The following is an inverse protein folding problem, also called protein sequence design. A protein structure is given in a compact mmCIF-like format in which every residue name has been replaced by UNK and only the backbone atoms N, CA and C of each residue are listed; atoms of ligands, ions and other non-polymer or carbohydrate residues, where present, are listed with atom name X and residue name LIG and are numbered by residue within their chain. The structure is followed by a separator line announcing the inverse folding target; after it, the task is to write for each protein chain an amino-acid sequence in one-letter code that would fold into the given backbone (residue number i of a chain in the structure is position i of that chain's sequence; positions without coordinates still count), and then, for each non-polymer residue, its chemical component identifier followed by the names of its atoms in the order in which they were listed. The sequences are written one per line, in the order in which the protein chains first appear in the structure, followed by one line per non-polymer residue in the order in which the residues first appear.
data_IF_954587113675
#
_entry.id   IF_954587113675
#
_cell.length_a   1.000
_cell.length_b   1.000
_cell.length_c   1.000
_cell.angle_alpha   90.00
_cell.angle_beta   90.00
_cell.angle_gamma   90.00
#
_symmetry.space_group_name_H-M   'P 1'
#
loop_
_entity.id
_entity.type
_entity.pdbx_description
1 polymer ?
#
# COMPACT_ATOMS: atom_id res chain seq x y z
N UNK A 1 33.27 18.28 -5.25
CA UNK A 1 33.99 17.26 -3.74
C UNK A 1 33.69 16.06 -4.03
N UNK A 2 34.52 15.17 -3.93
CA UNK A 2 33.79 13.81 -4.27
C UNK A 2 33.49 13.41 -2.38
N UNK A 3 31.74 13.20 -2.36
CA UNK A 3 31.23 12.69 -1.42
C UNK A 3 31.90 11.00 -1.65
N UNK A 4 32.51 10.89 -0.10
CA UNK A 4 32.86 9.55 -0.11
C UNK A 4 32.06 8.63 0.16
N UNK A 5 31.49 7.58 -1.15
CA UNK A 5 30.00 6.40 -0.15
C UNK A 5 31.18 5.86 0.53
N UNK A 6 30.09 5.95 1.52
CA UNK A 6 29.97 5.36 2.91
C UNK A 6 29.16 4.20 2.41
N UNK A 7 30.04 2.89 2.37
CA UNK A 7 29.66 1.41 2.08
C UNK A 7 28.63 1.32 2.67
N UNK A 8 27.52 0.23 1.68
CA UNK A 8 26.25 0.63 2.26
C UNK A 8 26.03 -0.54 3.82
N UNK A 9 25.30 0.40 4.58
CA UNK A 9 24.91 -0.64 5.27
C UNK A 9 24.59 -2.16 5.35
N UNK A 10 24.53 -2.68 4.29
CA UNK A 10 23.52 -3.86 3.63
C UNK A 10 25.08 -4.24 3.34
N UNK A 11 26.20 -3.97 2.68
CA UNK A 11 26.99 -4.74 2.45
C UNK A 11 27.87 -5.85 2.42
N UNK A 12 27.43 -6.68 3.58
CA UNK A 12 27.45 -7.63 3.92
C UNK A 12 26.67 -8.91 3.95
N UNK A 13 25.49 -8.50 3.36
CA UNK A 13 24.11 -9.19 3.06
C UNK A 13 24.56 -9.91 1.99
N UNK A 14 23.66 -10.98 1.34
CA UNK A 14 24.14 -11.54 0.08
C UNK A 14 23.31 -11.10 -0.87
N UNK A 15 24.07 -10.79 -2.46
CA UNK A 15 22.98 -10.16 -3.09
C UNK A 15 21.96 -11.64 -3.37
N UNK A 16 21.06 -11.40 -3.73
CA UNK A 16 19.37 -12.23 -4.26
C UNK A 16 19.67 -12.61 -5.28
N UNK A 17 19.17 -13.76 -6.35
CA UNK A 17 18.43 -13.78 -7.58
C UNK A 17 16.96 -13.39 -7.09
N UNK A 18 16.96 -12.48 -8.28
CA UNK A 18 14.85 -12.69 -8.38
C UNK A 18 14.52 -14.10 -8.32
N UNK A 19 15.23 -14.90 -9.09
CA UNK A 19 14.58 -16.36 -9.38
C UNK A 19 15.79 -17.21 -9.10
N UNK A 20 15.22 -18.28 -8.72
CA UNK A 20 15.71 -19.98 -8.12
C UNK A 20 14.96 -20.59 -8.71
N UNK A 21 15.42 -21.80 -9.68
CA UNK A 21 14.84 -22.92 -10.78
C UNK A 21 13.73 -22.21 -11.33
N UNK A 22 13.62 -21.27 -12.00
CA UNK A 22 12.67 -20.67 -12.62
C UNK A 22 11.28 -20.23 -11.78
N UNK A 23 11.58 -20.24 -10.19
CA UNK A 23 10.72 -19.66 -9.26
C UNK A 23 10.83 -18.43 -8.98
N UNK A 24 10.12 -17.84 -8.56
CA UNK A 24 10.23 -16.08 -7.98
C UNK A 24 11.09 -16.85 -6.42
N UNK A 25 12.30 -16.04 -6.25
CA UNK A 25 12.76 -16.01 -4.82
C UNK A 25 12.38 -15.04 -3.62
N UNK A 26 11.37 -15.77 -2.60
CA UNK A 26 10.44 -15.09 -2.18
C UNK A 26 10.90 -15.88 -0.41
N UNK A 27 11.67 -16.34 -0.42
CA UNK A 27 12.21 -17.43 0.81
C UNK A 27 13.70 -17.77 0.97
N UNK A 28 13.77 -17.78 2.46
CA UNK A 28 14.94 -18.37 2.95
C UNK A 28 15.75 -17.33 3.77
N UNK A 29 15.61 -15.44 3.42
CA UNK A 29 16.17 -14.84 3.80
C UNK A 29 15.47 -14.02 4.79
N UNK A 30 14.22 -14.70 5.52
CA UNK A 30 13.61 -14.73 6.32
C UNK A 30 14.18 -13.79 7.36
N UNK A 31 15.59 -14.14 8.28
CA UNK A 31 16.14 -13.37 9.33
C UNK A 31 16.73 -12.14 8.41
N UNK A 32 17.22 -11.28 7.48
CA UNK A 32 17.72 -10.62 6.88
C UNK A 32 16.52 -9.59 6.54
N UNK A 33 15.90 -10.02 5.74
CA UNK A 33 14.44 -9.47 5.36
C UNK A 33 14.11 -8.54 7.15
N UNK A 34 13.78 -9.58 7.78
CA UNK A 34 13.04 -8.64 8.98
C UNK A 34 13.99 -7.57 9.28
N UNK A 35 15.77 -7.79 9.48
CA UNK A 35 16.32 -7.46 10.18
C UNK A 35 16.54 -6.05 9.26
N UNK A 36 16.85 -5.77 7.89
CA UNK A 36 16.42 -5.33 7.00
C UNK A 36 15.10 -3.68 7.16
N UNK A 37 14.07 -4.78 7.15
CA UNK A 37 13.03 -3.79 7.13
C UNK A 37 12.57 -3.16 8.88
N UNK A 38 13.46 -3.82 9.48
CA UNK A 38 12.88 -3.23 10.83
C UNK A 38 14.07 -2.01 10.94
N UNK A 39 14.65 -1.69 10.19
CA UNK A 39 16.15 -0.66 10.56
C UNK A 39 15.02 0.88 10.18
N UNK A 40 14.63 1.33 11.33
CA UNK A 40 14.25 2.78 11.90
C UNK A 40 15.21 4.11 11.67
N UNK A 41 15.12 4.56 10.08
CA UNK A 41 15.61 5.91 9.87
C UNK A 41 15.30 6.61 8.78
N UNK A 42 15.29 8.08 9.01
CA UNK A 42 14.69 9.11 8.15
C UNK A 42 15.04 8.40 7.16
N UNK A 43 14.72 8.55 5.88
CA UNK A 43 15.06 8.04 4.56
C UNK A 43 14.74 9.44 3.64
N UNK A 44 13.83 9.81 3.59
CA UNK A 44 12.96 11.26 3.12
C UNK A 44 14.20 12.52 3.64
N UNK A 45 13.89 12.76 5.13
CA UNK A 45 14.10 13.96 5.65
C UNK A 45 15.41 14.66 4.78
N UNK A 46 16.67 14.04 4.78
CA UNK A 46 17.83 14.16 4.44
C UNK A 46 18.05 14.99 2.54
N UNK A 47 16.57 14.57 1.90
CA UNK A 47 16.22 14.68 0.66
C UNK A 47 15.67 15.43 0.41
N UNK A 48 14.26 15.57 1.06
CA UNK A 48 13.07 16.10 0.78
C UNK A 48 13.64 17.80 0.27
N UNK A 49 12.49 18.70 0.13
CA UNK A 49 12.75 19.99 -0.61
C UNK A 49 11.60 20.84 -0.21
N UNK A 50 10.23 19.70 0.47
CA UNK A 50 9.16 20.61 1.00
C UNK A 50 9.60 21.65 2.27
N UNK A 51 9.00 22.14 2.15
CA UNK A 51 8.95 23.74 3.49
C UNK A 51 7.90 23.67 3.95
N UNK A 52 7.98 22.57 5.06
CA UNK A 52 6.58 21.85 5.61
C UNK A 52 6.29 23.35 6.73
N UNK A 53 6.37 24.09 6.61
CA UNK A 53 5.64 25.08 7.49
C UNK A 53 5.35 26.51 6.95
N UNK A 54 5.40 26.28 5.58
CA UNK A 54 5.22 27.42 4.57
C UNK A 54 4.11 27.15 4.00
N UNK A 55 3.66 25.72 3.30
CA UNK A 55 2.70 24.82 2.69
C UNK A 55 0.94 25.06 3.39
N UNK A 56 -0.07 25.37 2.94
CA UNK A 56 -1.01 25.10 3.40
C UNK A 56 -1.69 23.44 3.58
N UNK A 57 -1.14 22.76 2.56
CA UNK A 57 -1.89 21.76 2.79
C UNK A 57 -0.78 20.80 1.71
N UNK A 58 -0.80 19.43 1.72
CA UNK A 58 -0.25 18.64 0.75
C UNK A 58 -1.38 17.44 0.26
N UNK A 59 -0.70 17.34 -0.92
CA UNK A 59 -1.53 15.68 -1.90
C UNK A 59 -0.06 14.37 -1.92
N UNK A 60 -0.76 13.19 -2.05
CA UNK A 60 -0.32 12.24 -2.00
C UNK A 60 -1.11 11.33 -2.84
N UNK A 61 -0.68 10.56 -4.03
CA UNK A 61 -0.90 9.71 -4.54
C UNK A 61 -0.34 8.36 -4.82
N UNK A 62 -0.62 7.13 -4.86
CA UNK A 62 -0.52 5.96 -5.23
C UNK A 62 -0.95 5.51 -6.55
N UNK A 63 0.00 4.63 -6.77
CA UNK A 63 -0.87 3.43 -7.77
C UNK A 63 -0.49 2.13 -7.79
N UNK A 64 -1.76 1.25 -7.46
CA UNK A 64 -2.16 -0.16 -7.59
C UNK A 64 -1.48 -0.56 -8.76
N UNK A 65 -0.67 -1.43 -8.64
CA UNK A 65 -0.71 -2.15 -10.10
C UNK A 65 -0.31 -3.70 -10.07
N UNK A 66 -1.54 -4.71 -10.86
CA UNK A 66 -1.70 -5.94 -10.55
C UNK A 66 -2.06 -6.72 -11.57
N UNK A 67 -1.40 -8.02 -11.95
CA UNK A 67 -1.23 -9.12 -12.67
C UNK A 67 -1.36 -10.32 -12.58
N UNK A 68 -2.77 -11.25 -12.21
CA UNK A 68 -2.35 -12.43 -11.52
C UNK A 68 -1.52 -13.65 -12.62
N UNK A 69 -0.90 -14.34 -11.83
CA UNK A 69 -0.40 -15.52 -12.06
C UNK A 69 -1.69 -16.52 -12.54
N UNK A 70 -1.48 -16.95 -13.87
CA UNK A 70 -2.39 -18.42 -14.68
C UNK A 70 -1.85 -19.32 -15.02
N UNK A 71 -2.80 -20.71 -14.62
CA UNK A 71 -1.91 -22.15 -15.36
C UNK A 71 -2.08 -22.17 -16.72
N UNK A 72 -1.25 -20.87 -17.51
CA UNK A 72 -1.82 -21.23 -19.26
C UNK A 72 -0.54 -21.26 -19.94
N UNK A 73 0.21 -21.55 -19.23
CA UNK A 73 1.76 -21.58 -20.22
C UNK A 73 1.73 -23.12 -20.75
N UNK A 74 2.65 -23.50 -20.85
CA UNK A 74 2.91 -25.10 -21.99
C UNK A 74 3.00 -26.10 -20.91
N UNK A 75 2.14 -26.39 -20.91
CA UNK A 75 1.89 -28.05 -19.84
C UNK A 75 1.08 -27.61 -18.48
N UNK A 76 0.31 -26.60 -18.53
CA UNK A 76 -0.57 -25.85 -17.61
C UNK A 76 0.98 -25.10 -16.89
N UNK A 77 2.12 -24.92 -17.10
CA UNK A 77 2.73 -23.64 -16.41
C UNK A 77 2.03 -22.42 -16.05
N UNK A 78 2.77 -22.09 -14.62
CA UNK A 78 2.36 -20.50 -13.55
C UNK A 78 2.91 -19.93 -14.85
N UNK A 79 2.40 -18.65 -15.67
CA UNK A 79 2.79 -17.62 -16.01
C UNK A 79 2.01 -16.43 -15.82
N UNK A 80 2.33 -15.20 -15.64
CA UNK A 80 1.72 -13.93 -15.99
C UNK A 80 0.77 -14.06 -16.82
N UNK A 81 -0.32 -13.12 -16.43
CA UNK A 81 -1.74 -13.38 -17.30
C UNK A 81 -1.31 -12.39 -18.50
N UNK A 82 -0.48 -11.08 -18.41
CA UNK A 82 0.56 -10.27 -19.04
C UNK A 82 0.79 -10.85 -20.27
N UNK A 83 1.79 -12.13 -20.24
CA UNK A 83 2.02 -12.75 -21.06
C UNK A 83 1.41 -13.09 -21.79
N UNK A 84 0.22 -14.00 -21.04
CA UNK A 84 -0.57 -14.87 -22.29
C UNK A 84 -1.44 -13.67 -23.06
N UNK A 85 -1.48 -12.58 -22.66
CA UNK A 85 -2.51 -11.69 -23.35
C UNK A 85 -1.22 -10.78 -24.45
N UNK A 86 -0.19 -11.27 -24.29
CA UNK A 86 0.75 -10.80 -25.41
C UNK A 86 0.97 -11.62 -26.70
N UNK A 87 0.81 -13.36 -26.49
CA UNK A 87 0.63 -14.70 -27.28
C UNK A 87 -0.34 -14.63 -27.80
N UNK A 88 -2.05 -14.29 -27.35
CA UNK A 88 -3.15 -14.30 -27.38
C UNK A 88 -3.99 -12.53 -27.64
N UNK A 89 -3.48 -11.76 -28.67
CA UNK A 89 -3.64 -10.79 -28.51
C UNK A 89 -5.38 -10.16 -29.30
N UNK A 90 -5.76 -11.23 -29.50
CA UNK A 90 -6.90 -11.22 -30.56
C UNK A 90 -8.32 -11.90 -29.38
N UNK A 91 -8.21 -12.52 -28.11
CA UNK A 91 -9.30 -13.10 -27.13
C UNK A 91 -9.40 -11.18 -26.31
N UNK A 92 -10.87 -10.90 -26.43
CA UNK A 92 -10.92 -10.24 -25.53
C UNK A 92 -10.16 -9.16 -25.82
N UNK A 93 -9.58 -8.30 -24.52
CA UNK A 93 -9.37 -7.06 -23.82
C UNK A 93 -7.70 -7.52 -24.37
N UNK A 94 -7.55 -8.31 -24.50
CA UNK A 94 -5.61 -8.93 -24.92
C UNK A 94 -4.73 -7.81 -25.51
N UNK A 95 -5.62 -7.04 -26.51
CA UNK A 95 -4.98 -6.27 -27.48
C UNK A 95 -4.40 -5.19 -26.43
N UNK A 96 -4.80 -4.76 -25.17
CA UNK A 96 -3.97 -3.98 -24.41
C UNK A 96 -3.22 -4.12 -23.67
N UNK A 97 -2.31 -5.25 -23.92
CA UNK A 97 -1.16 -5.87 -23.32
C UNK A 97 0.11 -4.78 -23.41
N UNK A 98 0.25 -4.22 -24.24
CA UNK A 98 1.36 -2.99 -24.43
C UNK A 98 0.80 -1.61 -23.88
N UNK A 99 -0.17 -1.76 -23.51
CA UNK A 99 -0.87 -0.15 -22.90
C UNK A 99 -0.73 -0.81 -21.33
N UNK A 100 -1.12 -1.94 -21.12
CA UNK A 100 -0.79 -2.33 -19.90
C UNK A 100 0.94 -2.14 -19.29
N UNK A 101 1.54 -2.67 -20.02
CA UNK A 101 3.17 -2.78 -20.03
C UNK A 101 3.38 -1.64 -19.70
N UNK A 102 3.17 -0.66 -20.38
CA UNK A 102 3.14 0.90 -20.63
C UNK A 102 3.00 1.46 -18.92
N UNK A 103 1.48 1.25 -18.64
CA UNK A 103 1.19 1.97 -17.26
C UNK A 103 2.18 1.77 -15.98
N UNK A 104 2.47 0.09 -16.19
CA UNK A 104 3.22 -0.51 -15.42
C UNK A 104 5.39 -0.06 -15.33
N UNK A 105 5.50 0.70 -16.27
CA UNK A 105 7.10 1.22 -16.65
C UNK A 105 6.72 2.76 -16.77
N UNK A 106 5.84 3.38 -17.04
CA UNK A 106 5.96 4.98 -17.63
C UNK A 106 5.74 6.13 -16.35
N UNK A 107 6.08 5.27 -15.32
CA UNK A 107 6.95 6.71 -14.45
C UNK A 107 8.34 6.44 -14.32
N UNK A 108 9.20 5.40 -14.96
CA UNK A 108 10.34 5.83 -15.07
C UNK A 108 10.54 6.51 -16.72
N UNK A 109 9.38 7.02 -17.26
CA UNK A 109 9.64 8.29 -18.25
C UNK A 109 9.41 9.06 -17.50
N UNK A 110 8.52 9.40 -16.99
CA UNK A 110 7.68 10.87 -16.43
C UNK A 110 8.04 11.35 -15.23
N UNK A 111 9.19 10.35 -14.43
CA UNK A 111 10.21 11.14 -13.62
C UNK A 111 11.24 11.31 -13.16
N UNK A 112 11.93 10.87 -14.51
CA UNK A 112 13.26 11.37 -14.96
C UNK A 112 12.57 12.81 -16.51
N UNK A 113 11.59 12.71 -16.77
CA UNK A 113 11.59 13.78 -17.65
C UNK A 113 11.39 15.47 -17.17
N UNK A 114 10.24 15.16 -15.64
CA UNK A 114 10.13 15.71 -14.99
C UNK A 114 10.85 16.74 -14.04
N UNK A 115 12.03 15.83 -13.74
CA UNK A 115 13.13 16.34 -12.61
C UNK A 115 14.35 17.21 -14.02
N UNK A 116 14.09 16.90 -15.57
CA UNK A 116 14.85 17.63 -16.32
C UNK A 116 14.00 19.22 -16.29
N UNK A 117 12.89 19.07 -16.12
CA UNK A 117 12.04 20.41 -16.62
C UNK A 117 12.15 21.29 -15.34
N UNK A 118 12.50 20.88 -14.18
CA UNK A 118 12.74 21.52 -12.74
C UNK A 118 11.64 21.07 -12.09
N UNK A 119 10.93 20.04 -12.50
CA UNK A 119 9.62 19.73 -11.06
C UNK A 119 10.26 19.01 -10.15
N UNK A 120 9.71 18.89 -9.35
CA UNK A 120 9.74 17.84 -8.28
C UNK A 120 8.45 16.19 -8.12
N UNK A 121 8.50 15.75 -9.01
CA UNK A 121 7.44 14.58 -8.63
C UNK A 121 7.48 13.44 -8.03
N UNK A 122 6.17 13.43 -6.79
CA UNK A 122 6.11 12.53 -6.22
C UNK A 122 5.39 11.56 -6.49
N UNK A 123 5.38 10.22 -6.54
CA UNK A 123 4.97 9.01 -6.14
C UNK A 123 4.67 8.16 -5.77
N UNK A 124 4.00 7.43 -4.99
CA UNK A 124 3.95 6.09 -4.22
C UNK A 124 3.46 4.61 -5.19
N UNK A 125 4.23 3.45 -5.06
CA UNK A 125 3.93 2.36 -6.00
C UNK A 125 3.75 1.24 -5.83
N UNK A 126 2.41 0.71 -5.53
CA UNK A 126 2.66 -0.50 -4.96
C UNK A 126 2.18 -1.67 -5.89
N UNK A 127 3.04 -2.22 -6.13
CA UNK A 127 3.12 -3.61 -6.98
C UNK A 127 3.01 -5.06 -6.40
N UNK A 128 1.94 -6.04 -7.09
CA UNK A 128 2.33 -7.08 -6.26
C UNK A 128 3.07 -8.16 -6.84
N UNK A 129 3.10 -9.04 -5.58
CA UNK A 129 4.68 -9.80 -6.18
C UNK A 129 4.28 -10.80 -7.76
N UNK A 130 2.90 -11.01 -7.92
CA UNK A 130 2.45 -11.58 -9.02
C UNK A 130 2.96 -10.82 -10.34
N UNK A 131 2.96 -9.65 -10.49
CA UNK A 131 3.17 -8.70 -11.46
C UNK A 131 4.70 -8.40 -11.33
N UNK A 132 5.22 -8.17 -10.59
CA UNK A 132 7.41 -8.29 -10.35
C UNK A 132 7.64 -9.22 -10.78
N UNK A 133 7.17 -10.49 -10.51
CA UNK A 133 7.40 -12.04 -10.89
C UNK A 133 7.14 -12.13 -13.01
N UNK A 134 5.63 -11.49 -12.98
CA UNK A 134 5.54 -11.71 -14.34
C UNK A 134 6.39 -10.82 -15.28
N UNK A 135 6.88 -10.02 -14.82
CA UNK A 135 7.67 -8.67 -15.58
C UNK A 135 9.15 -9.41 -15.34
N UNK A 136 9.38 -10.38 -14.59
CA UNK A 136 10.51 -11.06 -14.98
C UNK A 136 10.22 -11.86 -15.37
N UNK A 137 9.47 -12.85 -15.51
CA UNK A 137 9.34 -13.77 -16.54
C UNK A 137 9.11 -13.46 -18.19
N UNK A 138 8.51 -12.36 -18.55
CA UNK A 138 8.54 -11.78 -19.93
C UNK A 138 9.94 -11.89 -20.39
N UNK A 139 10.98 -11.33 -19.31
CA UNK A 139 12.19 -10.98 -19.79
C UNK A 139 11.82 -9.31 -20.45
N UNK A 140 11.06 -8.93 -20.35
CA UNK A 140 10.94 -7.31 -21.13
C UNK A 140 12.30 -6.22 -19.82
N UNK A 141 12.35 -4.94 -20.40
CA UNK A 141 12.82 -4.17 -19.93
C UNK A 141 12.45 -3.38 -18.57
N UNK A 142 11.10 -4.15 -18.71
CA UNK A 142 10.56 -3.24 -17.66
C UNK A 142 11.00 -3.36 -16.06
N UNK A 143 11.78 -4.52 -15.74
CA UNK A 143 11.82 -4.30 -14.59
C UNK A 143 13.56 -3.30 -14.15
N UNK A 144 13.90 -3.43 -15.09
CA UNK A 144 15.37 -1.97 -15.55
C UNK A 144 15.27 -0.87 -15.14
N UNK A 145 13.91 -0.88 -16.31
CA UNK A 145 13.37 1.03 -16.09
C UNK A 145 12.85 0.95 -14.53
N UNK A 146 12.27 0.27 -13.80
CA UNK A 146 11.76 0.75 -12.25
C UNK A 146 12.91 0.10 -11.33
N UNK A 147 14.12 -0.44 -12.04
CA UNK A 147 15.42 -0.43 -11.40
C UNK A 147 15.90 0.83 -10.98
N UNK A 148 16.35 1.53 -12.05
CA UNK A 148 16.49 2.93 -12.48
C UNK A 148 15.59 3.96 -11.54
N UNK A 149 14.68 3.79 -11.23
CA UNK A 149 13.75 5.38 -10.27
C UNK A 149 13.64 4.82 -9.17
N UNK A 150 14.23 3.57 -9.06
CA UNK A 150 14.06 2.82 -7.29
C UNK A 150 15.99 2.86 -6.69
N UNK A 151 16.41 2.92 -7.78
CA UNK A 151 17.70 2.53 -7.00
C UNK A 151 18.71 3.25 -7.11
N UNK A 152 18.62 4.31 -8.08
CA UNK A 152 19.83 5.27 -8.76
C UNK A 152 19.49 6.69 -7.34
N UNK A 153 20.28 7.23 -6.84
CA UNK A 153 19.96 7.84 -5.98
C UNK A 153 19.58 9.55 -6.21
N UNK A 154 19.33 9.53 -7.31
CA UNK A 154 18.47 10.77 -8.13
C UNK A 154 17.41 10.55 -8.42
N UNK A 155 16.47 9.43 -8.38
CA UNK A 155 15.12 9.47 -8.31
C UNK A 155 14.84 8.76 -7.18
N UNK A 156 15.36 8.14 -6.23
CA UNK A 156 14.79 8.16 -4.74
C UNK A 156 14.07 9.25 -4.07
N UNK A 157 14.75 10.36 -4.16
CA UNK A 157 13.53 11.21 -3.57
C UNK A 157 11.80 11.45 -4.03
N UNK A 158 11.61 10.94 -5.38
CA UNK A 158 10.52 10.73 -5.74
C UNK A 158 9.60 10.00 -6.04
N UNK A 159 10.02 8.80 -5.78
CA UNK A 159 9.45 7.67 -5.61
C UNK A 159 9.54 6.87 -4.49
N UNK A 160 8.54 6.37 -3.90
CA UNK A 160 8.19 5.67 -2.51
C UNK A 160 7.60 4.36 -3.09
N UNK A 161 8.09 3.47 -2.65
CA UNK A 161 7.38 2.14 -2.39
C UNK A 161 7.12 1.82 -0.96
N UNK A 162 5.28 1.11 -1.69
CA UNK A 162 4.68 0.72 -0.46
C UNK A 162 4.79 -0.90 -0.46
N UNK A 163 4.84 -1.61 0.66
CA UNK A 163 4.68 -3.17 0.77
C UNK A 163 3.04 -3.47 0.34
N UNK A 164 2.78 -4.13 -0.20
CA UNK A 164 1.59 -5.14 -0.32
C UNK A 164 1.75 -6.88 0.04
N UNK A 165 0.94 -7.60 -0.51
CA UNK A 165 1.02 -9.08 0.03
C UNK A 165 1.88 -9.87 -1.80
N UNK A 166 2.30 -10.79 -1.56
CA UNK A 166 3.48 -11.31 -2.70
C UNK A 166 2.20 -11.82 -3.75
N UNK A 167 0.52 -12.54 -3.31
CA UNK A 167 -0.26 -12.90 -4.34
C UNK A 167 -1.45 -12.21 -4.11
N UNK A 168 -1.20 -10.88 -4.24
CA UNK A 168 -2.63 -9.80 -4.15
C UNK A 168 -3.81 -10.48 -3.29
N UNK A 169 -3.08 -11.24 -1.43
CA UNK A 169 -3.79 -11.54 -0.92
C UNK A 169 -5.10 -10.41 -0.12
N UNK A 170 -5.86 -10.31 0.12
CA UNK A 170 -6.88 -9.99 0.51
C UNK A 170 -7.37 -10.69 1.91
N UNK A 171 -6.87 -9.09 3.08
CA UNK A 171 -6.58 -9.93 4.60
C UNK A 171 -7.85 -10.12 4.96
N UNK A 172 -9.24 -9.80 5.02
CA UNK A 172 -10.08 -10.22 5.14
C UNK A 172 -10.59 -12.16 4.77
N UNK A 173 -10.19 -12.40 3.62
CA UNK A 173 -10.21 -13.66 3.39
C UNK A 173 -9.24 -14.35 2.86
N UNK A 174 -7.85 -14.08 3.59
CA UNK A 174 -7.00 -14.64 3.30
C UNK A 174 -6.65 -15.36 4.90
N UNK A 175 -6.30 -16.96 4.98
CA UNK A 175 -6.01 -17.26 6.94
C UNK A 175 -5.23 -16.70 7.29
N UNK A 176 -5.46 -16.12 8.99
CA UNK A 176 -4.51 -15.14 9.75
C UNK A 176 -3.00 -15.78 9.46
N UNK A 177 -2.66 -17.25 9.49
CA UNK A 177 -0.94 -17.68 9.67
C UNK A 177 -0.50 -17.17 8.23
N UNK A 178 -1.15 -16.84 6.81
CA UNK A 178 -0.74 -16.82 5.99
C UNK A 178 -0.44 -15.73 5.34
N UNK A 179 -1.23 -14.38 6.61
CA UNK A 179 -1.00 -12.73 6.23
C UNK A 179 0.20 -12.29 6.08
N UNK A 180 0.78 -13.00 7.23
CA UNK A 180 2.18 -12.93 7.47
C UNK A 180 3.14 -13.21 6.41
N UNK A 181 3.19 -14.72 5.71
CA UNK A 181 3.68 -15.35 4.93
C UNK A 181 3.69 -14.36 3.91
N UNK A 182 2.61 -14.33 3.20
CA UNK A 182 2.34 -13.19 1.95
C UNK A 182 3.34 -11.91 2.07
N UNK A 183 2.86 -11.28 3.18
CA UNK A 183 3.67 -10.08 3.70
C UNK A 183 5.10 -10.41 2.97
N UNK A 184 5.64 -11.29 4.22
CA UNK A 184 7.43 -11.47 3.76
C UNK A 184 7.98 -12.30 2.31
N UNK A 185 7.18 -12.99 1.75
CA UNK A 185 7.34 -13.41 0.30
C UNK A 185 7.59 -12.08 -0.58
N UNK A 186 6.27 -11.03 -0.54
CA UNK A 186 6.57 -9.58 -0.86
C UNK A 186 8.28 -8.83 -0.83
N UNK A 187 8.58 -8.98 0.19
CA UNK A 187 9.66 -8.26 1.29
C UNK A 187 10.98 -8.87 0.64
N UNK A 188 10.81 -9.96 0.85
CA UNK A 188 12.02 -10.88 -0.15
C UNK A 188 12.16 -10.74 -1.49
N UNK A 189 10.95 -11.01 -2.11
CA UNK A 189 11.63 -10.91 -3.95
C UNK A 189 11.21 -9.46 -3.92
N UNK A 190 11.13 -8.26 -3.28
CA UNK A 190 11.46 -7.20 -3.91
C UNK A 190 13.01 -6.86 -3.44
N UNK A 191 13.32 -7.19 -2.23
CA UNK A 191 15.03 -7.09 -2.04
C UNK A 191 15.74 -8.22 -3.20
N UNK A 192 15.27 -9.25 -3.72
CA UNK A 192 16.16 -9.72 -4.93
C UNK A 192 15.70 -9.09 -6.17
N UNK A 193 14.56 -8.60 -6.17
CA UNK A 193 14.36 -7.38 -7.27
C UNK A 193 15.51 -5.58 -7.49
N UNK A 194 15.23 -5.38 -6.32
CA UNK A 194 15.36 -3.95 -5.99
C UNK A 194 16.58 -4.13 -5.26
N UNK A 195 17.10 -4.82 -4.39
CA UNK A 195 17.85 -5.12 -3.41
C UNK A 195 17.77 -4.46 -2.10
N UNK A 196 18.69 -4.59 -0.91
CA UNK A 196 18.38 -4.47 0.56
C UNK A 196 18.19 -2.95 0.77
N UNK A 197 19.12 -2.13 0.00
CA UNK A 197 18.63 -1.08 0.16
C UNK A 197 17.26 -0.22 0.04
N UNK A 198 16.46 -0.82 -0.94
CA UNK A 198 15.53 -0.34 -1.86
C UNK A 198 14.53 -1.01 -0.72
N UNK A 199 14.61 -2.34 -0.06
CA UNK A 199 13.50 -3.07 0.87
C UNK A 199 13.48 -2.35 2.56
N UNK A 200 14.70 -1.17 2.69
CA UNK A 200 15.20 -0.67 3.80
C UNK A 200 14.22 0.69 3.61
N UNK A 201 13.78 1.21 3.02
CA UNK A 201 12.54 2.19 2.46
C UNK A 201 11.36 2.21 2.84
N UNK A 202 10.94 0.81 2.16
CA UNK A 202 9.43 0.30 2.48
C UNK A 202 9.14 0.27 3.50
N UNK A 203 8.03 1.76 4.05
CA UNK A 203 7.45 1.97 5.43
C UNK A 203 6.07 1.79 5.17
N UNK A 204 5.57 1.97 4.17
CA UNK A 204 3.75 2.21 3.92
C UNK A 204 3.53 0.44 3.87
N UNK A 205 2.39 0.33 4.29
CA UNK A 205 2.13 -0.79 3.46
C UNK A 205 0.42 -0.46 2.68
N UNK A 206 -0.06 -0.76 1.44
CA UNK A 206 -1.17 -1.31 0.97
C UNK A 206 -1.66 -2.36 1.13
N UNK A 207 -2.76 -2.48 1.60
CA UNK A 207 -3.61 -3.58 1.92
C UNK A 207 -4.53 -4.06 0.03
N UNK A 208 -4.36 -5.05 -0.59
CA UNK A 208 -5.10 -5.46 -1.41
C UNK A 208 -6.09 -5.14 -1.20
N UNK A 209 -6.82 -4.57 -2.64
CA UNK A 209 -8.36 -4.07 -2.25
C UNK A 209 -8.85 -3.15 -1.23
N UNK A 210 -7.67 -2.51 -0.92
CA UNK A 210 -7.54 -1.56 0.57
C UNK A 210 -8.48 -2.11 1.72
N UNK A 211 -8.61 -3.37 1.52
CA UNK A 211 -9.92 -3.73 2.81
C UNK A 211 -9.01 -4.32 4.09
N UNK A 212 -9.52 -3.24 4.67
CA UNK A 212 -9.58 -3.98 6.27
C UNK A 212 -10.17 -4.49 6.92
N UNK A 213 -9.67 -5.85 7.88
CA UNK A 213 -10.76 -6.57 8.40
C UNK A 213 -11.08 -5.85 9.41
N UNK A 214 -12.55 -6.21 9.58
CA UNK A 214 -13.52 -5.45 10.90
C UNK A 214 -13.59 -6.68 11.47
N UNK A 215 -13.15 -7.42 11.72
CA UNK A 215 -13.36 -8.45 12.50
C UNK A 215 -12.05 -8.38 13.67
N UNK A 216 -12.24 -8.13 15.17
CA UNK A 216 -11.38 -7.84 16.20
C UNK A 216 -10.05 -8.75 15.91
N UNK A 217 -10.38 -10.18 16.10
CA UNK A 217 -8.98 -10.94 16.00
C UNK A 217 -8.21 -10.98 14.42
N UNK A 218 -8.77 -10.49 13.70
CA UNK A 218 -8.45 -10.49 12.05
C UNK A 218 -7.59 -9.10 11.49
N UNK A 219 -8.12 -7.97 12.25
CA UNK A 219 -7.55 -6.79 12.75
C UNK A 219 -6.58 -6.71 13.40
N UNK A 220 -6.11 -7.10 14.56
CA UNK A 220 -5.28 -7.52 15.49
C UNK A 220 -4.00 -8.20 15.01
N UNK A 221 -4.55 -9.45 14.10
CA UNK A 221 -3.08 -10.05 13.88
C UNK A 221 -2.41 -9.23 12.59
N UNK A 222 -3.49 -8.85 11.72
CA UNK A 222 -3.08 -8.04 10.26
C UNK A 222 -2.23 -6.78 10.79
N UNK A 223 -2.57 -6.31 11.79
CA UNK A 223 -1.64 -4.95 12.35
C UNK A 223 -0.54 -5.41 12.93
N UNK A 224 -0.84 -6.31 13.61
CA UNK A 224 0.46 -7.23 14.34
C UNK A 224 1.69 -8.00 13.45
N UNK A 225 1.01 -8.46 12.26
CA UNK A 225 2.15 -8.53 11.10
C UNK A 225 2.48 -7.78 10.23
N UNK A 226 1.52 -6.24 10.44
CA UNK A 226 2.93 -5.44 9.54
C UNK A 226 3.58 -4.51 10.64
N UNK A 227 3.68 -4.54 11.58
CA UNK A 227 4.88 -4.28 12.64
C UNK A 227 5.89 -5.18 12.73
N UNK A 228 5.54 -6.61 13.12
CA UNK A 228 6.66 -7.55 12.86
C UNK A 228 7.59 -7.66 11.35
N UNK A 229 6.77 -6.83 10.42
CA UNK A 229 7.36 -7.01 8.82
C UNK A 229 8.09 -5.75 8.80
N UNK A 230 8.12 -4.91 9.79
CA UNK A 230 8.69 -3.11 9.88
C UNK A 230 8.09 -2.08 8.95
N UNK A 231 6.79 -2.69 9.04
CA UNK A 231 5.83 -1.45 8.50
C UNK A 231 5.68 -0.12 9.54
N UNK A 232 5.35 0.84 9.23
CA UNK A 232 4.87 2.21 10.08
C UNK A 232 4.09 2.72 9.95
N UNK A 233 3.55 2.51 8.61
CA UNK A 233 2.19 3.22 8.45
C UNK A 233 1.22 1.56 7.73
N UNK A 234 -0.19 2.32 7.37
CA UNK A 234 -0.61 1.26 6.74
C UNK A 234 -2.19 2.65 5.97
N UNK A 235 -2.55 2.44 4.70
CA UNK A 235 -3.10 3.18 3.81
C UNK A 235 -4.59 2.47 4.04
N UNK A 236 -5.42 2.91 4.60
CA UNK A 236 -6.71 1.91 4.89
C UNK A 236 -8.05 3.14 4.22
N UNK A 237 -9.03 3.05 3.98
CA UNK A 237 -10.08 3.55 3.54
C UNK A 237 -11.36 4.46 4.25
N UNK A 238 -12.08 5.34 3.69
CA UNK A 238 -12.39 6.75 4.60
C UNK A 238 -12.89 5.42 5.45
N UNK A 239 -14.33 4.74 5.00
CA UNK A 239 -15.15 4.11 5.37
C UNK A 239 -15.19 3.11 6.20
N UNK A 240 -13.64 2.26 5.25
CA UNK A 240 -13.68 1.15 6.31
C UNK A 240 -12.94 1.44 7.47
N UNK A 241 -12.88 2.53 7.86
CA UNK A 241 -12.63 3.13 9.69
C UNK A 241 -13.78 4.25 10.19
N UNK A 242 -14.03 4.04 11.52
CA UNK A 242 -14.62 4.93 12.17
C UNK A 242 -13.89 5.66 13.85
N UNK A 243 -14.10 6.37 14.17
CA UNK A 243 -13.67 7.07 15.80
C UNK A 243 -14.40 6.04 16.49
N UNK A 244 -13.30 6.00 17.71
CA UNK A 244 -13.76 4.64 18.72
C UNK A 244 -15.09 5.12 19.02
N UNK A 245 -15.51 6.14 18.67
CA UNK A 245 -17.26 6.28 19.54
C UNK A 245 -18.58 5.69 18.42
N UNK A 246 -17.44 5.60 17.32
CA UNK A 246 -18.70 5.11 16.43
C UNK A 246 -18.67 5.64 15.01
N UNK A 247 -18.49 7.32 15.23
CA UNK A 247 -18.88 7.82 13.92
C UNK A 247 -17.99 7.67 13.08
N UNK A 248 -18.05 8.53 11.58
CA UNK A 248 -17.42 9.17 10.63
C UNK A 248 -16.38 10.01 11.07
N UNK A 249 -14.65 9.79 10.62
CA UNK A 249 -13.73 10.74 10.72
C UNK A 249 -14.06 11.71 10.38
N UNK A 250 -13.53 12.73 10.77
CA UNK A 250 -13.84 14.57 11.19
C UNK A 250 -12.75 14.86 10.59
N UNK A 251 -11.27 14.56 10.85
CA UNK A 251 -9.91 15.29 10.61
C UNK A 251 -9.58 14.31 9.47
N UNK A 252 -10.32 13.46 8.27
CA UNK A 252 -9.57 12.44 7.21
C UNK A 252 -8.58 12.65 6.93
N UNK A 253 -8.00 13.87 6.65
CA UNK A 253 -6.65 14.36 5.89
C UNK A 253 -5.64 14.34 6.76
N UNK A 254 -5.51 14.23 8.27
CA UNK A 254 -4.42 14.38 9.15
C UNK A 254 -4.30 12.51 9.18
N UNK A 255 -3.29 12.40 9.84
CA UNK A 255 -2.82 10.85 9.89
C UNK A 255 -3.62 10.25 11.38
N UNK A 256 -4.01 9.32 11.54
CA UNK A 256 -4.76 8.23 12.35
C UNK A 256 -3.67 7.35 13.47
N UNK A 257 -4.17 7.35 14.50
CA UNK A 257 -3.62 5.80 15.14
C UNK A 257 -4.98 4.85 14.78
N UNK A 258 -4.38 3.82 13.83
CA UNK A 258 -5.64 2.73 13.85
C UNK A 258 -5.28 1.96 15.44
N UNK A 259 -6.18 1.76 16.58
CA UNK A 259 -6.35 0.71 17.23
C UNK A 259 -7.09 -0.37 16.89
N UNK A 260 -6.25 -1.37 17.01
CA UNK A 260 -6.88 -3.04 16.93
C UNK A 260 -7.09 -3.78 17.97
N UNK A 261 -7.65 -4.36 18.21
CA UNK A 261 -8.16 -5.05 19.92
C UNK A 261 -8.53 -6.41 19.22
N UNK A 262 -8.18 -7.10 20.46
CA UNK A 262 -8.41 -8.51 19.45
C UNK A 262 -9.52 -9.33 20.63
N UNK A 263 -10.20 -9.91 20.82
CA UNK A 263 -11.24 -11.02 21.84
C UNK A 263 -10.57 -11.14 22.67
N UNK A 264 -9.16 -11.34 23.07
CA UNK A 264 -8.42 -11.59 24.36
C UNK A 264 -8.24 -10.00 25.29
N UNK A 265 -8.70 -8.50 24.65
CA UNK A 265 -7.94 -7.91 24.76
C UNK A 265 -6.69 -7.20 25.13
N UNK A 266 -5.69 -8.11 24.03
CA UNK A 266 -4.51 -7.01 23.82
C UNK A 266 -5.10 -6.43 22.68
N UNK A 267 -4.18 -5.07 22.46
CA UNK A 267 -4.19 -4.22 21.92
C UNK A 267 -2.91 -4.11 20.96
N UNK A 268 -3.00 -3.82 19.53
CA UNK A 268 -1.81 -3.11 18.74
C UNK A 268 -2.40 -1.80 17.58
N UNK A 269 -1.25 -0.94 17.77
CA UNK A 269 -1.90 -0.08 16.95
C UNK A 269 -0.46 0.22 16.11
N UNK A 270 -1.11 1.22 14.83
CA UNK A 270 -0.12 1.85 13.52
C UNK A 270 -0.56 2.91 13.17
N UNK A 271 0.19 3.78 12.97
CA UNK A 271 -0.31 4.91 12.28
C UNK A 271 -0.62 4.52 10.86
N UNK A 272 -2.16 5.41 10.49
CA UNK A 272 -2.81 4.88 9.16
C UNK A 272 -2.84 6.26 8.23
N UNK A 273 -2.94 6.66 7.31
CA UNK A 273 -3.37 7.67 6.84
C UNK A 273 -4.63 6.89 5.42
N UNK A 274 -5.15 7.86 5.89
CA UNK A 274 -6.77 7.79 5.06
C UNK A 274 -6.91 8.24 3.90
N UNK A 275 -7.21 7.21 2.80
CA UNK A 275 -7.47 7.24 1.78
C UNK A 275 -8.71 7.73 1.42
N UNK A 276 -8.79 9.11 0.83
CA UNK A 276 -9.98 10.01 1.07
C UNK A 276 -11.10 9.71 -0.28
N UNK A 277 -12.28 10.08 -0.92
CA UNK A 277 -13.27 9.97 -1.77
C UNK A 277 -13.69 8.72 -2.42
N UNK A 278 -13.75 7.50 -1.29
CA UNK A 278 -14.08 6.18 -1.85
C UNK A 278 -13.69 5.75 -3.03
N UNK A 279 -14.42 4.61 -3.04
CA UNK A 279 -13.40 3.52 -4.37
C UNK A 279 -13.67 4.15 -5.67
N UNK A 280 -13.85 5.46 -6.12
CA UNK A 280 -13.30 6.04 -7.54
C UNK A 280 -11.91 5.62 -8.12
N UNK A 281 -11.45 4.86 -8.44
CA UNK A 281 -10.16 4.61 -8.56
C UNK A 281 -9.71 5.58 -9.86
N UNK A 282 -10.73 6.31 -10.82
CA UNK A 282 -10.59 7.33 -12.08
C UNK A 282 -10.05 9.29 -11.58
N UNK A 283 -9.80 9.55 -9.91
CA UNK A 283 -9.97 10.54 -9.11
C UNK A 283 -8.12 10.48 -9.40
N UNK A 284 -7.63 9.54 -9.22
CA UNK A 284 -6.15 9.48 -9.13
C UNK A 284 -5.52 10.27 -10.95
N UNK A 285 -6.36 9.84 -11.92
CA UNK A 285 -6.09 9.95 -13.20
C UNK A 285 -6.31 10.78 -13.75
N UNK A 286 -7.21 12.01 -12.81
CA UNK A 286 -7.25 13.65 -13.43
C UNK A 286 -6.15 14.12 -12.15
N UNK A 287 -5.53 13.72 -11.13
CA UNK A 287 -5.24 14.30 -10.01
C UNK A 287 -5.88 15.54 -9.15
N UNK A 288 -6.72 14.92 -9.15
CA UNK A 288 -8.34 15.48 -7.63
C UNK A 288 -7.55 15.35 -6.99
N UNK A 289 -6.70 14.93 -6.29
CA UNK A 289 -6.17 15.17 -4.40
C UNK A 289 -5.31 16.44 -4.71
N UNK A 290 -5.07 16.83 -6.08
CA UNK A 290 -3.71 17.95 -6.05
C UNK A 290 -4.62 19.42 -5.75
N UNK A 291 -6.10 18.84 -6.74
CA UNK A 291 -6.79 20.31 -6.73
C UNK A 291 -7.83 20.10 -5.07
N UNK A 292 -8.16 19.12 -4.60
CA UNK A 292 -8.70 18.77 -3.10
C UNK A 292 -7.73 19.59 -2.27
N UNK A 293 -6.35 19.04 -2.30
CA UNK A 293 -4.68 19.65 -1.57
C UNK A 293 -5.65 21.27 -1.68
N UNK A 294 -5.73 22.06 -2.76
CA UNK A 294 -6.04 23.27 -3.03
C UNK A 294 -6.70 23.93 -2.29
N UNK A 295 -8.23 23.35 -1.86
CA UNK A 295 -9.42 23.43 -0.88
C UNK A 295 -8.95 23.88 0.42
N UNK A 296 -7.80 23.14 1.09
CA UNK A 296 -7.69 22.84 2.46
C UNK A 296 -6.65 24.08 2.58
N UNK A 297 -6.69 24.02 4.05
CA UNK A 297 -5.54 24.73 5.34
C UNK A 297 -5.43 24.53 6.08
N UNK A 298 -4.09 24.93 6.63
CA UNK A 298 -3.43 24.11 8.05
C UNK A 298 -4.75 23.22 9.22
N UNK A 299 -4.24 22.44 9.82
CA UNK A 299 -5.08 22.32 11.11
C UNK A 299 -4.54 21.84 11.99
N UNK A 300 -4.52 21.83 13.50
CA UNK A 300 -3.91 21.03 14.45
C UNK A 300 -4.26 19.96 14.64
N UNK A 301 -2.78 19.08 15.31
CA UNK A 301 -2.61 18.26 15.86
C UNK A 301 -1.81 18.65 17.32
N UNK A 302 -2.13 18.75 19.00
CA UNK A 302 -2.18 18.96 19.58
C UNK A 302 -1.14 20.37 19.86
N UNK A 303 -1.54 21.62 19.30
CA UNK A 303 -1.38 22.49 19.13
C UNK A 303 -0.12 23.05 18.17
N UNK A 304 -0.22 21.92 17.24
CA UNK A 304 1.18 21.86 16.11
C UNK A 304 0.22 22.47 15.19
N UNK A 305 0.79 23.53 14.33
CA UNK A 305 0.08 23.57 12.91
C UNK A 305 0.66 23.12 11.95
N UNK A 306 0.06 21.97 11.37
CA UNK A 306 0.03 20.70 10.31
C UNK A 306 -0.59 21.16 9.30
N UNK A 307 -0.08 21.30 7.61
CA UNK A 307 -0.83 20.74 6.60
C UNK A 307 -1.34 19.38 6.71
N UNK A 308 -2.47 19.53 6.18
CA UNK A 308 -3.40 18.06 6.13
C UNK A 308 -3.03 17.35 4.72
N UNK A 309 -2.92 16.55 4.55
CA UNK A 309 -2.38 15.71 3.72
C UNK A 309 -3.91 14.42 2.67
N UNK A 310 -4.27 15.24 1.52
CA UNK A 310 -5.41 14.31 0.56
C UNK A 310 -4.33 13.39 0.09
N UNK A 311 -4.41 11.82 0.45
CA UNK A 311 -4.33 10.85 0.06
C UNK A 311 -4.70 10.04 -0.65
N UNK A 312 -4.35 9.55 -1.60
CA UNK A 312 -5.62 8.49 -2.64
C UNK A 312 -4.49 7.85 -3.60
N UNK A 313 -5.03 6.34 -3.62
CA UNK A 313 -4.65 5.30 -4.70
C UNK A 313 -5.68 5.20 -5.32
N UNK A 314 -5.30 4.65 -6.87
CA UNK A 314 -5.85 3.96 -7.65
C UNK A 314 -5.54 2.90 -7.81
N UNK A 315 -5.52 2.11 -9.33
CA UNK A 315 -4.95 1.04 -9.76
C UNK A 315 -4.51 1.81 -10.74
N UNK A 316 -3.50 1.31 -11.11
CA UNK A 316 -2.68 2.47 -12.63
C UNK A 316 -3.31 2.18 -14.52
N UNK A 317 -3.04 0.78 -14.20
CA UNK A 317 -4.45 0.28 -15.74
C UNK A 317 -5.54 0.27 -15.59
N UNK A 318 -6.22 1.14 -14.50
CA UNK A 318 -7.55 1.01 -14.51
C UNK A 318 -8.39 1.75 -15.67
N UNK A 319 -8.64 1.39 -16.77
CA UNK A 319 -10.27 1.64 -17.70
C UNK A 319 -9.28 2.98 -18.27
N UNK A 320 -9.78 3.81 -19.31
CA UNK A 320 -9.69 5.03 -20.29
C UNK A 320 -8.97 5.98 -19.31
N UNK A 321 -9.71 6.61 -18.23
CA UNK A 321 -8.78 7.58 -17.88
C UNK A 321 -7.48 7.12 -17.27
N UNK A 322 -7.33 6.04 -16.85
CA UNK A 322 -5.81 5.68 -16.03
C UNK A 322 -4.80 5.79 -17.07
N UNK A 323 -5.25 4.78 -18.53
CA UNK A 323 -4.52 4.85 -19.48
C UNK A 323 -4.55 6.20 -20.25
N UNK A 324 -5.43 7.15 -20.21
CA UNK A 324 -5.16 7.87 -21.63
C UNK A 324 -5.13 9.43 -20.93
N UNK A 325 -5.84 9.80 -19.73
CA UNK A 325 -5.93 11.17 -19.11
C UNK A 325 -4.61 11.20 -17.62
N UNK A 326 -4.17 9.95 -17.08
CA UNK A 326 -3.54 10.14 -16.23
C UNK A 326 -2.17 10.92 -16.72
N UNK A 327 -1.54 10.21 -17.69
CA UNK A 327 -0.26 10.53 -18.37
C UNK A 327 -0.21 12.35 -18.64
N UNK A 328 -1.13 12.83 -18.90
CA UNK A 328 -1.24 14.90 -19.14
C UNK A 328 -1.23 15.19 -18.02
N UNK A 329 -2.19 14.55 -16.96
CA UNK A 329 -2.76 15.48 -15.91
C UNK A 329 -1.55 15.34 -14.94
N UNK A 330 -0.91 14.15 -14.71
CA UNK A 330 0.43 14.19 -13.87
C UNK A 330 1.35 15.25 -14.40
N UNK A 331 1.95 15.11 -15.06
CA UNK A 331 2.77 16.16 -15.75
C UNK A 331 2.16 17.55 -15.51
N UNK A 332 1.04 17.81 -15.97
CA UNK A 332 0.48 19.03 -15.75
C UNK A 332 0.40 19.79 -14.71
N UNK A 333 0.10 18.70 -13.61
CA UNK A 333 -0.05 19.06 -12.54
C UNK A 333 1.28 19.50 -11.69
N UNK A 334 2.36 18.71 -12.02
CA UNK A 334 4.31 18.62 -11.27
C UNK A 334 4.19 20.14 -11.78
N UNK A 335 3.96 20.31 -13.15
CA UNK A 335 4.67 22.07 -13.81
C UNK A 335 3.54 23.07 -13.07
N UNK A 336 2.20 22.53 -12.51
CA UNK A 336 1.49 23.72 -11.71
C UNK A 336 1.70 23.71 -9.88
N UNK A 337 2.77 22.68 -9.46
CA UNK A 337 3.28 22.78 -8.35
C UNK A 337 4.50 23.49 -8.35
N UNK A 338 5.62 22.93 -9.59
CA UNK A 338 6.42 23.74 -9.38
C UNK A 338 6.81 25.96 -9.77
N UNK A 339 5.51 25.94 -9.95
CA UNK A 339 4.98 27.44 -10.27
C UNK A 339 4.08 28.18 -8.69
N UNK A 340 3.26 27.28 -7.90
CA UNK A 340 2.89 27.22 -6.67
C UNK A 340 2.88 26.71 -5.57
N UNK A 341 3.61 27.33 -4.64
CA UNK A 341 4.42 26.23 -3.70
C UNK A 341 2.97 26.05 -2.55
N UNK A 342 1.82 26.74 -2.82
CA UNK A 342 0.95 26.80 -1.16
C UNK A 342 0.43 25.46 -0.86
N UNK A 343 0.54 24.36 -1.99
CA UNK A 343 0.20 23.17 -2.15
C UNK A 343 1.77 22.18 -2.14
N UNK A 344 2.04 21.29 -1.30
CA UNK A 344 3.29 20.33 -2.15
C UNK A 344 2.94 18.75 -1.95
N UNK A 345 3.35 18.14 -3.56
CA UNK A 345 3.48 16.73 -3.36
C UNK A 345 3.87 16.18 -2.58
N UNK A 346 3.49 15.47 -1.70
CA UNK A 346 4.49 14.25 -0.70
C UNK A 346 4.19 12.74 -0.97
N UNK A 347 5.30 12.00 -0.03
CA UNK A 347 5.02 10.42 -0.28
C UNK A 347 4.85 10.56 1.01
N UNK A 348 3.80 9.39 1.34
CA UNK A 348 3.37 8.83 2.91
C UNK A 348 4.70 9.06 3.89
N UNK A 349 5.63 8.50 3.78
CA UNK A 349 6.88 8.15 4.54
C UNK A 349 7.60 9.53 4.74
N UNK A 350 7.42 10.09 3.56
CA UNK A 350 7.95 11.76 3.87
C UNK A 350 7.14 12.55 4.50
N UNK A 351 5.80 12.57 4.48
CA UNK A 351 4.96 13.35 5.19
C UNK A 351 4.98 12.99 6.71
N UNK A 352 4.99 11.29 7.25
CA UNK A 352 5.15 11.59 8.47
C UNK A 352 6.69 12.37 9.31
N UNK A 353 7.40 11.50 8.30
CA UNK A 353 8.63 11.79 8.77
C UNK A 353 8.62 13.65 8.85
N UNK A 354 8.14 14.28 8.15
CA UNK A 354 8.00 15.80 8.38
C UNK A 354 7.34 16.14 9.35
N UNK A 355 6.26 15.49 10.13
CA UNK A 355 5.20 15.35 10.99
C UNK A 355 6.00 15.08 12.26
N UNK A 356 7.13 14.24 12.42
CA UNK A 356 7.56 13.84 13.71
C UNK A 356 8.67 14.53 13.84
N UNK A 357 9.15 15.73 12.43
CA UNK A 357 10.04 16.79 12.78
C UNK A 357 9.15 17.94 13.33
N UNK A 358 8.26 18.28 12.83
CA UNK A 358 7.14 19.41 13.17
C UNK A 358 7.31 18.82 14.94
N UNK A 359 7.21 18.10 15.84
CA UNK A 359 7.09 17.91 17.37
C UNK A 359 5.43 16.83 16.92
N UNK A 360 5.13 16.22 16.16
CA UNK A 360 4.17 15.21 16.09
C UNK A 360 4.62 14.02 16.18
N UNK A 361 3.76 13.06 17.42
CA UNK A 361 4.20 11.77 17.87
C UNK A 361 3.11 11.01 17.32
N UNK A 362 2.81 9.91 17.30
CA UNK A 362 2.29 8.64 16.67
C UNK A 362 0.68 8.32 17.58
N UNK A 363 1.48 9.30 18.80
CA UNK A 363 0.31 8.86 20.05
C UNK A 363 -0.56 10.34 20.19
N UNK A 364 0.04 11.06 19.22
CA UNK A 364 -0.83 12.38 19.15
C UNK A 364 -1.74 12.43 18.10
N UNK A 365 -2.07 11.24 17.46
CA UNK A 365 -2.94 11.03 16.56
C UNK A 365 -4.49 10.79 16.75
N UNK A 366 -5.31 11.33 16.44
CA UNK A 366 -6.71 10.89 16.54
C UNK A 366 -6.99 9.50 16.40
N UNK A 367 -7.63 8.55 17.49
CA UNK A 367 -8.03 6.88 17.52
C UNK A 367 -8.47 6.99 16.36
N UNK A 368 -8.84 6.08 15.91
CA UNK A 368 -9.88 5.23 14.88
C UNK A 368 -9.65 3.71 15.22
N UNK A 369 -10.33 3.14 14.61
CA UNK A 369 -10.80 1.57 14.65
C UNK A 369 -11.50 1.57 13.83
N UNK A 370 -11.42 -0.23 13.07
CA UNK A 370 -12.21 -0.53 11.79
C UNK A 370 -13.84 -0.54 12.44
N UNK A 371 -14.80 -0.43 10.92
CA UNK A 371 -15.84 0.06 11.00
C UNK A 371 -16.67 -0.91 11.80
N UNK A 372 -17.65 -0.62 12.11
CA UNK A 372 -18.50 -1.63 13.62
C UNK A 372 -17.83 -2.32 14.66
N UNK A 373 -16.94 -1.75 14.92
CA UNK A 373 -16.52 -2.36 16.06
C UNK A 373 -16.68 -1.53 17.10
N UNK A 374 -17.00 -0.08 17.45
CA UNK A 374 -17.61 0.11 18.49
C UNK A 374 -18.77 -0.39 18.78
N UNK A 375 -19.81 -0.91 17.93
CA UNK A 375 -21.11 -1.65 18.60
C UNK A 375 -20.57 -3.22 19.39
N UNK A 376 -19.37 -3.84 19.14
CA UNK A 376 -19.05 -4.81 19.86
C UNK A 376 -18.39 -4.09 21.08
N UNK A 377 -17.74 -2.92 21.02
CA UNK A 377 -17.17 -2.81 22.39
C UNK A 377 -18.14 -1.92 23.43
N UNK A 378 -19.58 -1.72 22.86
CA UNK A 378 -20.65 -1.50 23.49
C UNK A 378 -21.56 -2.29 24.62
N UNK A 379 -20.94 -3.24 23.89
CA UNK A 379 -21.54 -4.81 24.47
C UNK A 379 -20.78 -5.86 25.29
N UNK A 380 -19.38 -5.72 25.47
CA UNK A 380 -18.44 -6.03 25.95
C UNK A 380 -17.17 -4.86 26.42
N UNK A 381 -16.92 -5.00 27.90
CA UNK A 381 -16.29 -4.37 28.41
C UNK A 381 -14.83 -5.00 28.14
N UNK A 382 -14.23 -3.96 27.53
CA UNK A 382 -12.30 -3.88 26.82
C UNK A 382 -11.54 -4.42 27.73
N UNK A 383 -11.72 -4.44 29.09
CA UNK A 383 -10.60 -4.49 30.13
C UNK A 383 -11.03 -5.91 30.79
N UNK A 384 -11.56 -6.52 30.67
CA UNK A 384 -12.48 -7.88 30.73
C UNK A 384 -13.02 -8.44 29.89
N UNK A 385 -12.86 -8.50 28.71
CA UNK A 385 -13.29 -9.12 27.31
C UNK A 385 -12.74 -10.77 27.36
N UNK A 386 -13.62 -11.47 27.07
CA UNK A 386 -12.79 -12.88 26.22
C UNK A 386 -13.28 -12.98 25.19
N UNK A 387 -12.85 -14.01 24.45
CA UNK A 387 -13.40 -14.44 22.81
C UNK A 387 -14.54 -15.46 22.94
N UNK A 388 -15.24 -15.79 24.10
CA UNK A 388 -16.86 -15.94 23.91
C UNK A 388 -17.34 -14.94 24.26
N UNK A 389 -17.28 -13.98 24.95
CA UNK A 389 -18.07 -12.70 25.24
C UNK A 389 -18.16 -11.86 23.85
N UNK A 390 -16.91 -11.95 23.29
CA UNK A 390 -16.40 -10.95 21.62
C UNK A 390 -17.92 -11.61 20.58
N UNK A 391 -17.43 -13.11 20.67
CA UNK A 391 -18.06 -13.97 19.63
C UNK A 391 -19.65 -14.12 19.65
N UNK A 392 -20.17 -13.94 21.42
CA UNK A 392 -21.31 -13.90 21.59
C UNK A 392 -22.39 -12.11 21.33
N UNK A 393 -21.41 -11.30 21.29
CA UNK A 393 -21.63 -9.51 20.94
C UNK A 393 -22.09 -10.13 19.19
N UNK A 394 -20.51 -10.43 18.66
CA UNK A 394 -20.96 -10.25 17.14
C UNK A 394 -22.12 -11.11 16.89
N UNK A 395 -22.58 -12.61 17.23
CA UNK A 395 -23.64 -12.97 16.58
C UNK A 395 -24.99 -12.42 17.39
N UNK A 396 -24.95 -11.74 18.44
CA UNK A 396 -26.25 -10.55 19.20
C UNK A 396 -26.29 -10.10 17.61
N UNK A 397 -25.22 -9.16 17.26
CA UNK A 397 -25.16 -8.26 16.43
C UNK A 397 -25.74 -8.11 14.86
N UNK A 398 -25.22 -9.53 14.72
CA UNK A 398 -25.65 -9.69 13.09
C UNK A 398 -27.47 -10.18 13.27
N UNK A 399 -27.73 -10.69 14.20
CA UNK A 399 -29.13 -10.87 14.36
C UNK A 399 -30.31 -9.69 14.32
N UNK A 400 -29.53 -8.79 15.44
CA UNK A 400 -30.22 -7.51 15.70
C UNK A 400 -30.08 -6.35 14.43
N UNK A 401 -28.86 -6.15 13.36
CA UNK A 401 -28.54 -5.31 12.94
C UNK A 401 -28.54 -5.97 11.05
N UNK A 402 -29.36 -6.21 10.37
CA UNK A 402 -28.83 -6.52 9.11
C UNK A 402 -28.22 -5.60 8.45
N UNK A 403 -27.31 -4.56 8.45
CA UNK A 403 -26.21 -4.18 8.51
C UNK A 403 -24.75 -4.16 8.43
N UNK A 404 -25.24 -5.20 9.93
CA UNK A 404 -23.71 -5.32 10.58
C UNK A 404 -22.97 -6.85 10.42
N UNK A 405 -22.07 -6.50 9.29
CA UNK A 405 -21.38 -7.42 8.37
C UNK A 405 -19.72 -7.25 9.25
N UNK A 406 -19.37 -8.84 9.66
CA UNK A 406 -18.32 -9.08 10.38
C UNK A 406 -17.44 -9.86 9.29
N UNK A 407 -16.47 -9.18 8.42
CA UNK A 407 -15.72 -9.82 7.46
C UNK A 407 -14.24 -10.03 8.27
N UNK A 408 -14.01 -11.20 8.01
CA UNK A 408 -13.21 -12.16 9.34
C UNK A 408 -12.70 -13.46 8.67
N UNK A 409 -11.13 -13.26 8.27
CA UNK A 409 -10.60 -14.34 8.26
C UNK A 409 -10.64 -15.61 9.36
N UNK A 410 -11.15 -16.50 9.05
CA UNK A 410 -10.82 -17.22 10.00
C UNK A 410 -9.42 -18.11 10.41
N UNK A 411 -9.21 -18.69 11.68
CA UNK A 411 -8.18 -19.24 11.82
C UNK A 411 -7.91 -20.95 11.42
N UNK A 412 -9.01 -21.21 11.68
CA UNK A 412 -9.01 -22.38 10.78
C UNK A 412 -9.69 -22.88 9.83
N UNK A 413 -9.86 -21.81 8.79
CA UNK A 413 -10.95 -21.67 7.46
C UNK A 413 -11.00 -22.60 6.52
N UNK A 414 -12.38 -23.34 7.10
CA UNK A 414 -13.11 -24.10 6.16
C UNK A 414 -14.29 -23.45 5.68
N UNK A 415 -13.58 -22.09 5.53
CA UNK A 415 -15.04 -21.36 4.29
C UNK A 415 -14.53 -21.73 3.35
N UNK A 416 -15.13 -22.50 2.66
CA UNK A 416 -15.16 -22.66 1.23
C UNK A 416 -15.40 -21.62 0.63
N UNK A 417 -14.69 -21.61 0.05
CA UNK A 417 -14.57 -20.07 -1.10
C UNK A 417 -15.65 -20.96 -2.56
N UNK A 418 -16.15 -21.98 -2.20
CA UNK A 418 -16.73 -22.81 -2.91
C UNK A 418 -18.35 -22.14 -3.45
N UNK A 419 -18.78 -21.83 -2.24
CA UNK A 419 -20.21 -21.22 -2.15
C UNK A 419 -20.60 -20.22 -3.01
N UNK A 420 -20.77 -20.35 -4.63
CA UNK A 420 -20.86 -18.96 -5.67
C UNK A 420 -19.77 -19.40 -6.55
N UNK A 421 -18.68 -19.88 -6.19
CA UNK A 421 -17.46 -20.31 -7.51
C UNK A 421 -17.90 -21.42 -8.04
N UNK A 422 -19.01 -22.46 -7.46
CA UNK A 422 -19.14 -24.26 -8.01
C UNK A 422 -19.09 -24.28 -9.82
N UNK A 423 -19.65 -22.95 -10.37
CA UNK A 423 -19.12 -23.41 -11.44
C UNK A 423 -17.79 -23.02 -12.20
N UNK A 424 -16.91 -22.69 -11.57
CA UNK A 424 -15.97 -22.37 -12.10
C UNK A 424 -14.65 -23.34 -11.33
N UNK A 425 -14.98 -24.70 -10.25
CA UNK A 425 -14.14 -25.44 -9.69
C UNK A 425 -14.44 -26.71 -10.51
N UNK A 426 -15.30 -26.81 -11.50
CA UNK A 426 -15.51 -28.24 -12.17
C UNK A 426 -13.88 -28.80 -12.70
N UNK A 427 -13.65 -30.22 -12.66
CA UNK A 427 -12.64 -30.45 -12.80
C UNK A 427 -12.65 -30.02 -14.62
N UNK A 428 -11.50 -29.64 -15.30
CA UNK A 428 -11.73 -29.48 -16.91
C UNK A 428 -11.43 -30.71 -17.03
N UNK A 429 -12.77 -31.27 -18.23
CA UNK A 429 -12.56 -32.63 -18.50
C UNK A 429 -11.89 -32.20 -20.00
#
# INVERSE_FOLDING_TARGET
MSASLQPSRFATLPQLKDQIDGLPNFSGYESAVQKVSQVNQAHWLPKTNVQFEQISAGFAIALHMHQPTIPAGIHGALISNLQQMFEHPYEGDNHNAGTFLWCYTRMAEFIPELINQGCHPKVMLDYSGNLLWGLGQMKLDALDRLKRITCDTTYQPYVEWLGTTWSHAVAPSTPIPDLKLHIQAWQHHFAAIFGWEALARVKGFSPPEMHLPNHPDALYEFVKALKDCGYRWVMVQEHSVETLDGHSLTSRHLPHRLVARNSAGETVSMTALIKTQGSDTKLVGQMQPYYEAKTLSRQEIKGISVPPLVTQIGDGENGGVMMNEFPSAFKRTWHEVAQDSSVAGMTGSEYLELMETAGCEDEDYPECQAIAQHLIWQRVDPNHSTPEAVHSAIQALQQENPNFHMDGASWTNDLSWVKGYENVLTPMS
#
